data_IF_438035475814
#
_entry.id   IF_438035475814
#
_cell.length_a   1.000
_cell.length_b   1.000
_cell.length_c   1.000
_cell.angle_alpha   90.00
_cell.angle_beta   90.00
_cell.angle_gamma   90.00
#
_symmetry.space_group_name_H-M   'P 1'
#
loop_
_entity.id
_entity.type
_entity.pdbx_description
1 polymer ?
#
# COMPACT_ATOMS: atom_id res chain seq x y z
N UNK A 1 9.33 50.40 4.05
CA UNK A 1 8.86 49.56 3.48
C UNK A 1 9.14 47.82 3.40
N UNK A 2 9.25 47.73 4.08
CA UNK A 2 9.47 45.83 4.04
C UNK A 2 9.01 45.41 3.09
N UNK A 3 9.04 44.02 2.37
CA UNK A 3 8.29 43.35 1.43
C UNK A 3 7.88 42.76 2.32
N UNK A 4 6.23 42.70 2.09
CA UNK A 4 5.32 41.44 2.32
C UNK A 4 5.77 40.40 1.73
N UNK A 5 6.21 39.50 2.04
CA UNK A 5 6.20 38.05 1.80
C UNK A 5 5.18 37.46 1.53
N UNK A 6 4.53 37.16 0.28
CA UNK A 6 3.51 36.38 -0.01
C UNK A 6 3.86 35.03 0.51
N UNK A 7 2.99 34.80 1.41
CA UNK A 7 2.80 33.57 2.50
C UNK A 7 2.60 32.87 1.14
N UNK A 8 2.48 31.40 0.79
CA UNK A 8 2.18 30.29 -0.12
C UNK A 8 0.74 30.32 0.14
N UNK A 9 -0.15 30.64 -0.71
CA UNK A 9 -1.51 30.23 -0.57
C UNK A 9 -2.19 29.20 0.76
N UNK A 10 -2.67 29.12 1.45
CA UNK A 10 -3.29 27.81 2.41
C UNK A 10 -3.67 26.60 1.45
N UNK A 11 -3.89 26.89 0.49
CA UNK A 11 -4.41 25.60 -0.05
C UNK A 11 -3.10 24.91 -1.57
N UNK A 12 -1.74 25.77 -1.23
CA UNK A 12 -0.45 25.10 -1.47
C UNK A 12 -0.20 23.60 -0.90
N UNK A 13 -0.68 22.49 -1.91
CA UNK A 13 0.03 21.36 -0.91
C UNK A 13 1.68 21.14 -1.16
N UNK A 14 1.70 20.84 -0.11
CA UNK A 14 3.36 20.55 0.43
C UNK A 14 4.36 20.03 -0.63
N UNK A 15 4.97 20.28 -1.38
CA UNK A 15 5.38 20.07 -2.93
C UNK A 15 6.37 18.61 -2.76
N UNK A 16 6.46 17.78 -1.72
CA UNK A 16 6.89 16.54 -1.38
C UNK A 16 5.61 15.61 -1.12
N UNK A 17 4.71 16.12 -1.28
CA UNK A 17 3.35 14.76 -1.19
C UNK A 17 3.55 13.78 -2.46
N UNK A 18 3.55 14.58 -3.33
CA UNK A 18 4.14 13.57 -4.57
C UNK A 18 5.31 12.66 -4.63
N UNK A 19 6.76 12.78 -4.37
CA UNK A 19 7.45 12.09 -4.28
C UNK A 19 7.65 11.38 -3.31
N UNK A 20 6.72 11.52 -1.43
CA UNK A 20 6.23 10.68 -0.80
C UNK A 20 5.19 9.27 -1.28
N UNK A 21 4.45 10.14 -2.11
CA UNK A 21 3.65 9.31 -3.13
C UNK A 21 4.02 8.00 -3.45
N UNK A 22 4.59 8.65 -4.77
CA UNK A 22 5.49 7.38 -5.63
C UNK A 22 6.65 7.05 -5.20
N UNK A 23 7.17 7.07 -3.54
CA UNK A 23 8.28 6.14 -3.46
C UNK A 23 7.68 5.50 -2.57
N UNK A 24 6.14 5.22 -1.87
CA UNK A 24 5.49 4.59 -0.89
C UNK A 24 5.10 3.55 -1.89
N UNK A 25 3.77 3.99 -3.09
CA UNK A 25 3.55 2.77 -4.21
C UNK A 25 4.67 2.17 -4.81
N UNK A 26 5.69 2.99 -5.23
CA UNK A 26 7.04 1.59 -5.81
C UNK A 26 7.80 0.99 -5.07
N UNK A 27 7.54 1.11 -4.00
CA UNK A 27 8.54 0.52 -2.89
C UNK A 27 7.96 -0.59 -2.28
N UNK A 28 6.41 -0.54 -1.58
CA UNK A 28 5.40 -1.38 -1.28
C UNK A 28 4.86 -2.03 -2.56
N UNK A 29 4.81 -2.05 -3.55
CA UNK A 29 4.58 -2.78 -4.53
C UNK A 29 5.85 -3.42 -5.40
N UNK A 30 7.16 -3.10 -5.01
CA UNK A 30 8.14 -4.35 -5.18
C UNK A 30 8.14 -5.05 -4.05
N UNK A 31 7.94 -4.60 -2.44
CA UNK A 31 8.42 -5.46 -1.26
C UNK A 31 7.38 -6.60 -1.78
N UNK A 32 5.97 -6.23 -1.73
CA UNK A 32 4.79 -6.97 -1.53
C UNK A 32 4.89 -7.90 -2.75
N UNK A 33 5.02 -7.34 -3.96
CA UNK A 33 5.25 -8.29 -5.41
C UNK A 33 6.60 -9.09 -5.19
N UNK A 34 7.40 -8.57 -4.46
CA UNK A 34 8.46 -9.82 -4.20
C UNK A 34 8.31 -10.70 -3.52
N UNK A 35 7.12 -10.46 -2.12
CA UNK A 35 7.51 -11.45 -0.60
C UNK A 35 6.45 -12.85 -1.73
N UNK A 36 5.26 -12.27 -2.33
CA UNK A 36 4.17 -12.80 -3.12
C UNK A 36 4.55 -13.94 -4.03
N UNK A 37 5.52 -13.59 -5.06
CA UNK A 37 6.24 -14.14 -5.76
C UNK A 37 7.31 -15.22 -5.45
N UNK A 38 7.70 -14.97 -4.31
CA UNK A 38 8.72 -16.07 -3.66
C UNK A 38 7.91 -17.14 -2.84
N UNK A 39 6.93 -16.33 -2.20
CA UNK A 39 5.54 -17.38 -1.72
C UNK A 39 4.81 -18.55 -2.69
N UNK A 40 4.95 -17.50 -3.83
CA UNK A 40 4.10 -18.82 -4.93
C UNK A 40 4.73 -19.54 -5.68
N UNK A 41 6.30 -19.47 -5.99
CA UNK A 41 7.10 -20.29 -6.57
C UNK A 41 7.66 -21.29 -5.34
N UNK A 42 7.65 -21.17 -4.15
CA UNK A 42 9.09 -22.03 -2.87
C UNK A 42 8.05 -22.54 -2.26
N UNK A 43 6.73 -21.64 -2.08
CA UNK A 43 5.73 -22.41 -0.66
C UNK A 43 4.69 -23.10 -1.53
N UNK A 44 3.91 -22.57 -2.43
CA UNK A 44 3.24 -23.17 -3.39
C UNK A 44 2.84 -24.10 -4.33
N UNK A 45 4.05 -24.12 -5.13
CA UNK A 45 4.92 -25.15 -6.44
C UNK A 45 3.87 -24.12 -7.66
N UNK A 46 3.58 -22.68 -7.70
CA UNK A 46 3.02 -21.95 -9.13
C UNK A 46 4.13 -21.09 -9.10
N UNK A 47 3.83 -20.27 -10.04
CA UNK A 47 4.73 -19.41 -11.17
C UNK A 47 4.06 -18.33 -10.82
N UNK A 48 5.38 -17.31 -10.96
CA UNK A 48 5.05 -15.42 -11.23
C UNK A 48 4.16 -15.13 -11.72
N UNK A 49 3.91 -16.09 -12.94
CA UNK A 49 3.44 -15.20 -14.02
C UNK A 49 2.08 -15.73 -13.92
N UNK A 50 1.00 -16.80 -12.60
CA UNK A 50 0.22 -17.51 -13.00
C UNK A 50 -0.13 -16.88 -11.45
N UNK A 51 0.65 -16.10 -10.65
CA UNK A 51 -0.04 -15.01 -9.48
C UNK A 51 -0.35 -13.59 -9.89
N UNK A 52 0.41 -13.38 -11.07
CA UNK A 52 -0.14 -12.17 -11.52
C UNK A 52 -1.51 -12.59 -12.80
N UNK A 53 -1.66 -13.20 -12.89
CA UNK A 53 -2.72 -13.51 -13.84
C UNK A 53 -3.65 -13.71 -12.97
N UNK A 54 -3.46 -14.50 -11.33
CA UNK A 54 -4.89 -14.16 -10.74
C UNK A 54 -5.32 -12.80 -10.11
N UNK A 55 -4.29 -12.17 -10.30
CA UNK A 55 -4.32 -11.09 -9.75
C UNK A 55 -5.37 -10.20 -11.09
N UNK A 56 -5.22 -9.81 -11.98
CA UNK A 56 -5.73 -9.64 -13.32
C UNK A 56 -7.03 -10.59 -13.25
N UNK A 57 -7.33 -11.89 -13.48
CA UNK A 57 -8.39 -12.26 -12.94
C UNK A 57 -9.74 -12.00 -12.17
N UNK A 58 -8.80 -10.95 -11.24
CA UNK A 58 -9.93 -10.16 -10.28
C UNK A 58 -10.85 -9.48 -10.99
N UNK A 59 -10.35 -8.97 -12.43
CA UNK A 59 -11.51 -7.90 -12.78
C UNK A 59 -11.57 -8.42 -14.27
N UNK A 60 -10.74 -9.14 -15.00
CA UNK A 60 -10.89 -9.20 -16.22
C UNK A 60 -11.42 -11.22 -16.33
N UNK A 61 -11.44 -11.21 -15.04
CA UNK A 61 -12.19 -12.76 -15.27
C UNK A 61 -11.11 -14.12 -15.54
N UNK A 62 -11.85 -15.37 -15.43
CA UNK A 62 -11.19 -16.50 -15.17
C UNK A 62 -10.10 -16.64 -16.80
N UNK A 63 -10.20 -16.28 -17.52
CA UNK A 63 -9.66 -16.04 -19.09
C UNK A 63 -8.81 -15.52 -18.56
N UNK A 64 -8.22 -14.83 -17.79
CA UNK A 64 -6.85 -14.19 -17.83
C UNK A 64 -5.84 -14.86 -17.44
N UNK A 65 -5.98 -16.23 -16.52
CA UNK A 65 -5.38 -17.37 -16.44
C UNK A 65 -4.62 -18.03 -17.40
N UNK A 66 -5.47 -17.90 -18.40
CA UNK A 66 -5.29 -18.55 -19.85
C UNK A 66 -4.42 -17.84 -20.95
N UNK A 67 -4.48 -16.26 -20.63
CA UNK A 67 -3.96 -15.31 -21.04
C UNK A 67 -2.52 -15.22 -21.31
N UNK A 68 -1.83 -15.77 -20.35
CA UNK A 68 0.02 -16.13 -20.66
C UNK A 68 0.79 -14.90 -20.61
N UNK A 69 1.50 -14.04 -20.91
CA UNK A 69 2.23 -12.90 -20.19
C UNK A 69 1.60 -11.43 -20.42
N UNK A 70 0.95 -11.33 -21.06
CA UNK A 70 -0.11 -10.31 -21.40
C UNK A 70 -1.13 -10.33 -20.18
N UNK A 71 -1.81 -11.22 -19.74
CA UNK A 71 -2.99 -11.27 -18.48
C UNK A 71 -1.78 -10.83 -17.60
N UNK A 72 -0.94 -11.51 -17.34
CA UNK A 72 0.57 -11.29 -16.20
C UNK A 72 1.21 -10.14 -15.84
N UNK A 73 1.23 -9.06 -16.81
CA UNK A 73 1.32 -7.83 -17.22
C UNK A 73 0.21 -6.84 -16.86
N UNK A 74 -0.42 -7.05 -16.61
CA UNK A 74 -2.09 -6.67 -17.02
C UNK A 74 -1.79 -6.74 -14.83
N UNK A 75 -2.01 -7.75 -14.70
CA UNK A 75 -1.74 -8.04 -13.14
C UNK A 75 -0.90 -7.19 -12.29
N UNK A 76 0.07 -6.97 -12.49
CA UNK A 76 1.37 -6.42 -12.33
C UNK A 76 1.17 -4.83 -12.04
N UNK A 77 0.58 -4.26 -13.20
CA UNK A 77 0.47 -3.48 -13.31
C UNK A 77 -1.13 -2.73 -12.00
N UNK A 78 -2.41 -3.62 -11.81
CA UNK A 78 -2.81 -3.86 -11.18
C UNK A 78 -2.89 -3.62 -9.79
N UNK A 79 -1.92 -4.72 -9.54
CA UNK A 79 -1.05 -5.08 -7.67
C UNK A 79 -0.42 -3.69 -7.76
N UNK A 80 0.32 -3.10 -8.71
CA UNK A 80 0.79 -1.19 -8.55
C UNK A 80 -0.16 -0.93 -8.54
N UNK A 81 -1.19 -0.56 -8.58
CA UNK A 81 -2.01 0.34 -8.89
C UNK A 81 -2.92 0.71 -7.37
N UNK A 82 -3.15 -0.58 -6.87
CA UNK A 82 -3.51 -1.34 -5.51
C UNK A 82 -2.52 -0.48 -4.21
N UNK A 83 -1.36 -0.73 -4.88
CA UNK A 83 0.20 -0.83 -3.44
C UNK A 83 0.04 1.34 -3.68
N UNK A 84 -0.16 2.08 -4.53
CA UNK A 84 -0.05 3.52 -5.18
C UNK A 84 -1.56 3.79 -4.34
N UNK A 85 -2.65 3.18 -4.31
CA UNK A 85 -4.03 3.07 -3.59
C UNK A 85 -4.03 3.29 -2.48
N UNK A 86 -3.17 2.39 -1.39
CA UNK A 86 -3.36 2.15 -0.34
C UNK A 86 -2.36 3.18 0.04
N UNK A 87 -1.30 3.14 -0.66
CA UNK A 87 -0.18 4.46 -0.18
C UNK A 87 -0.77 5.77 0.14
N UNK A 88 -1.89 6.18 -1.42
CA UNK A 88 -2.41 7.55 -1.24
C UNK A 88 -3.84 7.82 0.03
N UNK A 89 -4.24 6.56 0.57
CA UNK A 89 -5.17 6.45 1.52
C UNK A 89 -4.19 6.84 2.74
N UNK A 90 -2.87 6.27 3.13
CA UNK A 90 -2.16 6.30 4.03
C UNK A 90 -1.87 7.98 4.25
N UNK A 91 -1.64 8.62 3.24
CA UNK A 91 -0.74 9.67 3.07
C UNK A 91 -2.45 10.62 3.92
N UNK A 92 -3.36 10.43 3.15
CA UNK A 92 -4.41 11.29 3.43
C UNK A 92 -4.94 10.96 5.07
N UNK A 93 -4.62 9.92 5.34
CA UNK A 93 -5.13 9.84 6.55
C UNK A 93 -3.92 10.68 7.69
N UNK A 94 -2.75 10.52 7.26
CA UNK A 94 -1.58 11.42 8.00
C UNK A 94 -1.78 12.51 7.70
N UNK A 95 -2.00 13.13 6.84
CA UNK A 95 -2.70 14.88 6.68
C UNK A 95 -3.73 15.32 7.39
N UNK A 96 -4.71 14.26 7.29
CA UNK A 96 -6.42 14.55 8.02
C UNK A 96 -6.14 14.52 9.70
N UNK A 97 -5.45 13.81 9.73
CA UNK A 97 -5.35 13.03 11.74
C UNK A 97 -3.91 13.46 12.37
N UNK A 98 -4.37 14.59 12.75
CA UNK A 98 -3.08 15.25 14.14
C UNK A 98 -2.47 13.88 15.21
N UNK A 99 -3.89 12.91 15.01
CA UNK A 99 -3.05 11.58 15.93
C UNK A 99 -2.59 10.68 15.77
N UNK A 100 -2.77 10.72 13.84
CA UNK A 100 -2.25 9.60 13.36
C UNK A 100 -0.72 9.88 13.31
N UNK A 101 -0.36 11.44 12.65
CA UNK A 101 0.82 11.83 12.69
C UNK A 101 1.83 11.94 13.77
N UNK A 102 1.25 12.24 15.08
CA UNK A 102 1.60 12.20 16.64
C UNK A 102 2.01 10.93 16.86
N UNK A 103 1.06 9.88 16.91
CA UNK A 103 1.76 8.50 16.91
C UNK A 103 3.27 7.90 16.64
N UNK A 104 3.12 8.89 14.74
CA UNK A 104 4.01 8.33 13.99
C UNK A 104 5.30 8.82 14.69
N UNK A 105 5.67 9.70 15.89
CA UNK A 105 6.57 10.78 16.06
C UNK A 105 7.26 9.98 17.29
N UNK A 106 6.59 8.83 17.91
CA UNK A 106 6.86 8.07 18.97
C UNK A 106 7.92 6.86 18.49
N UNK A 107 8.36 6.69 19.24
CA UNK A 107 9.64 5.90 19.08
C UNK A 107 9.60 4.40 18.68
N UNK A 108 8.14 3.58 18.41
CA UNK A 108 7.60 2.63 17.79
C UNK A 108 6.22 2.70 16.90
N UNK A 109 6.39 4.47 16.61
CA UNK A 109 5.02 4.16 16.53
C UNK A 109 4.94 3.95 15.16
N UNK A 110 6.09 3.87 13.47
CA UNK A 110 5.89 3.42 12.68
C UNK A 110 5.10 1.73 12.74
N UNK A 111 6.27 0.97 13.61
CA UNK A 111 5.60 -0.42 13.90
C UNK A 111 4.23 -0.58 14.35
N UNK A 112 3.76 0.37 15.35
CA UNK A 112 2.37 0.25 15.81
C UNK A 112 1.25 0.99 15.15
N UNK A 113 1.64 1.88 14.08
CA UNK A 113 0.95 2.32 12.78
C UNK A 113 0.85 0.67 11.88
N UNK A 114 1.91 0.25 11.29
CA UNK A 114 2.24 -0.87 10.33
C UNK A 114 1.33 -2.05 11.15
N UNK A 115 1.14 -2.57 12.06
CA UNK A 115 0.78 -3.98 12.85
C UNK A 115 -0.26 -3.18 12.51
N UNK A 116 -1.58 -2.55 12.72
CA UNK A 116 -2.95 -2.05 12.49
C UNK A 116 -2.93 -2.36 10.76
N UNK A 117 -2.25 -0.94 9.89
CA UNK A 117 -2.94 -0.59 8.95
C UNK A 117 -2.49 -2.01 7.79
N UNK A 118 -1.27 -2.94 8.05
CA UNK A 118 -1.16 -3.83 7.29
C UNK A 118 -2.41 -4.78 7.09
N UNK A 119 -2.84 -5.70 8.32
CA UNK A 119 -3.85 -6.14 8.42
C UNK A 119 -5.05 -5.81 8.26
N UNK A 120 -5.16 -4.38 7.85
CA UNK A 120 -6.93 -3.74 7.80
C UNK A 120 -6.80 -3.73 6.32
N UNK A 121 -5.60 -3.12 5.63
CA UNK A 121 -5.29 -3.55 3.79
C UNK A 121 -5.75 -4.97 3.63
N UNK A 122 -5.05 -6.14 4.54
CA UNK A 122 -5.57 -7.63 3.75
C UNK A 122 -6.55 -7.83 4.18
N UNK A 123 -7.53 -7.24 4.68
CA UNK A 123 -8.94 -7.53 5.41
C UNK A 123 -9.67 -6.81 4.11
N UNK A 124 -9.60 -5.54 4.04
CA UNK A 124 -10.45 -4.88 2.85
C UNK A 124 -10.51 -5.67 1.50
N UNK A 125 -8.79 -5.87 1.15
CA UNK A 125 -8.46 -6.34 -0.14
C UNK A 125 -9.05 -7.91 -0.57
N UNK A 126 -8.94 -8.36 0.95
CA UNK A 126 -9.57 -10.07 0.66
C UNK A 126 -10.97 -10.52 0.70
N UNK A 127 -11.33 -9.70 1.41
CA UNK A 127 -12.88 -9.85 2.30
C UNK A 127 -13.95 -8.84 1.43
N UNK A 128 -13.52 -7.89 0.99
CA UNK A 128 -14.48 -6.84 0.67
C UNK A 128 -13.91 -6.42 -1.35
N UNK A 129 -12.99 -5.75 -1.58
CA UNK A 129 -12.40 -6.20 -2.96
C UNK A 129 -12.42 -6.70 -3.49
N UNK A 130 -11.59 -8.24 -3.47
CA UNK A 130 -11.48 -8.93 -4.15
C UNK A 130 -12.64 -9.91 -4.52
N UNK A 131 -13.95 -10.01 -3.15
CA UNK A 131 -14.80 -10.53 -3.58
C UNK A 131 -15.76 -10.27 -4.21
N UNK A 132 -15.95 -8.88 -4.01
CA UNK A 132 -17.32 -7.84 -4.35
C UNK A 132 -16.65 -8.18 -6.21
N UNK A 133 -14.97 -7.66 -6.82
CA UNK A 133 -14.84 -7.59 -7.98
C UNK A 133 -15.03 -9.39 -8.81
N UNK A 134 -14.41 -10.24 -8.21
CA UNK A 134 -13.97 -11.44 -9.00
C UNK A 134 -15.77 -12.16 -8.68
N UNK A 135 -16.83 -11.71 -7.80
CA UNK A 135 -18.01 -12.47 -7.89
C UNK A 135 -17.65 -13.23 -7.00
N UNK A 136 -17.03 -13.74 -6.36
CA UNK A 136 -16.55 -15.30 -5.16
C UNK A 136 -16.62 -15.06 -4.02
N UNK A 137 -16.60 -15.51 -2.95
CA UNK A 137 -16.75 -15.76 -1.65
C UNK A 137 -15.27 -15.74 -1.29
N UNK A 138 -14.78 -15.42 -0.40
CA UNK A 138 -13.51 -15.28 0.22
C UNK A 138 -12.88 -16.60 0.50
N UNK A 139 -11.93 -16.97 0.51
CA UNK A 139 -11.20 -18.26 1.13
C UNK A 139 -10.30 -17.84 2.23
N UNK A 140 -10.89 -18.42 3.16
CA UNK A 140 -9.94 -18.06 4.56
C UNK A 140 -9.17 -19.54 4.29
N UNK A 141 -8.18 -19.93 4.40
CA UNK A 141 -6.98 -20.95 4.51
C UNK A 141 -5.61 -20.40 4.96
N UNK A 142 -4.84 -21.06 5.08
CA UNK A 142 -3.57 -20.52 5.90
C UNK A 142 -2.74 -19.68 4.78
N UNK A 143 -2.74 -19.95 3.85
CA UNK A 143 -2.32 -18.93 2.60
C UNK A 143 -2.93 -17.50 3.03
N UNK A 144 -4.33 -17.18 3.58
CA UNK A 144 -4.60 -16.16 4.04
C UNK A 144 -4.04 -15.57 5.43
N UNK A 145 -3.80 -16.44 6.30
CA UNK A 145 -3.31 -16.46 7.30
C UNK A 145 -2.06 -15.62 6.83
N UNK A 146 -1.11 -16.58 6.44
CA UNK A 146 -0.04 -16.11 6.08
C UNK A 146 0.30 -14.53 5.16
N UNK A 147 -0.58 -13.79 4.26
CA UNK A 147 -0.77 -12.97 3.78
C UNK A 147 -1.58 -11.64 5.00
N UNK A 148 -2.36 -12.13 5.87
CA UNK A 148 -2.40 -11.40 6.82
C UNK A 148 -1.31 -10.58 8.07
N UNK A 149 -0.82 -11.80 8.06
CA UNK A 149 0.73 -11.16 9.03
C UNK A 149 2.09 -11.14 8.03
N UNK A 150 1.73 -10.99 7.21
CA UNK A 150 2.65 -10.90 6.16
C UNK A 150 2.93 -9.28 5.60
N UNK A 151 1.53 -8.88 5.45
CA UNK A 151 0.95 -7.24 5.16
C UNK A 151 1.46 -6.13 6.54
N UNK A 152 1.98 -6.82 7.50
CA UNK A 152 2.61 -6.15 8.07
C UNK A 152 3.73 -5.56 8.06
N UNK A 153 5.03 -6.65 7.74
CA UNK A 153 6.41 -6.16 7.24
C UNK A 153 6.66 -5.87 6.06
N UNK A 154 5.52 -6.46 4.64
CA UNK A 154 5.53 -6.26 3.28
C UNK A 154 5.26 -5.39 2.56
N UNK A 155 3.67 -4.78 3.36
CA UNK A 155 3.47 -3.64 2.40
C UNK A 155 3.04 -2.55 3.47
N UNK A 156 2.75 -2.79 4.92
CA UNK A 156 2.20 -1.62 5.81
C UNK A 156 3.66 -0.53 6.31
N UNK A 157 4.63 -1.41 6.43
CA UNK A 157 5.97 -0.76 6.80
C UNK A 157 6.43 -0.08 5.45
N UNK A 158 6.50 -0.29 4.31
CA UNK A 158 7.04 0.24 3.31
C UNK A 158 6.22 1.85 3.34
N UNK A 159 4.97 1.36 3.17
CA UNK A 159 4.35 2.63 3.35
C UNK A 159 4.32 3.60 4.31
N UNK A 160 4.35 3.01 5.36
CA UNK A 160 4.55 4.21 6.84
C UNK A 160 5.88 4.55 6.56
N UNK A 161 6.42 4.09 6.15
CA UNK A 161 8.24 4.39 6.68
C UNK A 161 8.23 5.33 5.34
N UNK A 162 8.02 5.04 4.02
CA UNK A 162 8.02 6.14 2.92
C UNK A 162 7.48 7.47 2.89
N UNK A 163 6.04 7.77 3.93
CA UNK A 163 5.12 8.31 4.12
C UNK A 163 5.61 9.41 5.63
N UNK A 164 6.11 8.59 6.64
CA UNK A 164 6.37 9.00 8.21
C UNK A 164 7.92 9.40 8.17
N UNK A 165 8.79 9.12 7.19
CA UNK A 165 10.24 9.09 7.69
C UNK A 165 10.21 10.87 7.08
N UNK A 166 9.34 11.60 7.17
CA UNK A 166 9.38 13.31 6.74
C UNK A 166 8.69 14.01 7.12
N UNK A 167 7.77 13.61 8.45
CA UNK A 167 6.67 14.40 8.70
C UNK A 167 7.13 15.97 9.28
N UNK A 168 6.44 17.06 8.69
CA UNK A 168 7.38 18.35 8.58
C UNK A 168 7.89 19.10 10.10
N UNK A 169 9.33 19.16 10.19
CA UNK A 169 10.05 20.09 10.82
C UNK A 169 9.04 21.50 11.73
N UNK A 170 8.18 21.73 10.83
CA UNK A 170 7.08 23.04 11.15
C UNK A 170 6.25 22.72 12.38
N UNK A 171 5.79 21.15 12.64
CA UNK A 171 5.12 21.11 13.66
C UNK A 171 6.16 21.35 15.37
N UNK A 172 7.09 21.12 15.06
CA UNK A 172 8.38 21.54 16.39
C UNK A 172 8.63 23.27 16.41
N UNK A 173 8.40 23.99 16.03
CA UNK A 173 8.52 24.96 16.48
C UNK A 173 7.45 26.08 16.97
N UNK A 174 6.30 25.99 17.41
CA UNK A 174 5.48 26.12 18.09
C UNK A 174 5.09 25.38 19.17
N UNK A 175 5.56 24.66 19.79
CA UNK A 175 5.55 24.22 21.47
C UNK A 175 6.64 24.63 21.74
#
# INVERSE_FOLDING_TARGET
MTPVSAGAPEWAFPRDLLPRLVRAGLVTGVVDGLFSSVLNVFAYGSTVTRLFQGVAATLLGREALEGGTPTAVVGLLMHFGVAFGWSAVFLFLVMRSSWVSGLLTSRYGAIKVASIYGPFIWMVMSLAVIPFLANRPPAINVRWWIQFFGHIPFVAVPIVMSIGAVAPRSQLVER
#
